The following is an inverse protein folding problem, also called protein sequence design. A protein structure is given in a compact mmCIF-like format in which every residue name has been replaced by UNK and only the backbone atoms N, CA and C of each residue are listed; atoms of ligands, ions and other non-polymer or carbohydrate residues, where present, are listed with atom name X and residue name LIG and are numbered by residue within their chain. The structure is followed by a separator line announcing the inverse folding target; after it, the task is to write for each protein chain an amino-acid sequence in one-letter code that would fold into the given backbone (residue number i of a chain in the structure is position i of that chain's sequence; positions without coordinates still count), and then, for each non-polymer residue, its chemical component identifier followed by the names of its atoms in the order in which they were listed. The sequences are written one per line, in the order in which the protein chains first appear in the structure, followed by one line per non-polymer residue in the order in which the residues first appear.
data_IF_464128757134
#
_entry.id   IF_464128757134
#
_cell.length_a   1.000
_cell.length_b   1.000
_cell.length_c   1.000
_cell.angle_alpha   90.00
_cell.angle_beta   90.00
_cell.angle_gamma   90.00
#
_symmetry.space_group_name_H-M   'P 1'
#
loop_
_entity.id
_entity.type
_entity.pdbx_description
1 polymer ?
#
# COMPACT_ATOMS: atom_id res chain seq x y z
N UNK A 1 14.14 21.22 7.59
CA UNK A 1 13.55 20.87 6.47
C UNK A 1 14.52 21.15 4.99
N UNK A 2 15.26 21.26 4.81
CA UNK A 2 16.28 21.73 3.64
C UNK A 2 14.78 21.36 1.85
N UNK A 3 14.29 22.66 1.56
CA UNK A 3 13.59 22.83 0.54
C UNK A 3 14.49 22.37 -0.94
N UNK A 4 15.44 22.44 -1.01
CA UNK A 4 16.13 22.01 -2.20
C UNK A 4 16.36 20.77 -2.42
N UNK A 5 16.78 19.61 -1.10
CA UNK A 5 16.94 18.58 -0.52
C UNK A 5 15.32 17.82 -1.33
N UNK A 6 14.22 18.06 -0.68
CA UNK A 6 12.99 17.72 -1.00
C UNK A 6 12.80 17.95 -2.07
N UNK A 7 12.78 19.08 -3.38
CA UNK A 7 12.41 18.77 -4.52
C UNK A 7 13.24 17.93 -5.48
N UNK A 8 14.86 17.61 -5.27
CA UNK A 8 15.53 16.66 -5.62
C UNK A 8 15.20 15.59 -5.60
N UNK A 9 14.67 15.00 -4.63
CA UNK A 9 13.98 13.73 -4.31
C UNK A 9 12.38 13.34 -5.13
N UNK A 10 11.40 14.70 -4.82
CA UNK A 10 10.80 14.57 -5.78
C UNK A 10 11.13 14.26 -7.17
N UNK A 11 12.25 15.18 -7.61
CA UNK A 11 12.46 14.53 -8.77
C UNK A 11 12.92 13.49 -9.11
N UNK A 12 13.41 12.92 -8.55
CA UNK A 12 14.00 11.58 -8.59
C UNK A 12 13.08 10.74 -8.42
N UNK A 13 12.41 10.63 -7.61
CA UNK A 13 10.88 9.49 -7.61
C UNK A 13 9.72 9.38 -8.78
N UNK A 14 9.76 11.11 -8.90
CA UNK A 14 8.77 11.35 -9.66
C UNK A 14 8.61 11.03 -11.61
N UNK A 15 9.73 11.74 -11.95
CA UNK A 15 9.99 11.61 -13.33
C UNK A 15 10.53 10.37 -13.95
N UNK A 16 11.24 9.12 -12.94
CA UNK A 16 11.29 8.09 -13.26
C UNK A 16 9.90 7.46 -13.60
N UNK A 17 9.28 7.39 -12.47
CA UNK A 17 7.40 7.09 -12.25
C UNK A 17 6.48 7.33 -13.53
N UNK A 18 6.90 8.78 -14.20
CA UNK A 18 6.03 9.14 -15.62
C UNK A 18 6.91 8.51 -16.42
N UNK A 19 7.84 8.06 -16.58
CA UNK A 19 8.69 7.29 -17.57
C UNK A 19 7.90 5.68 -17.32
N UNK A 20 7.56 4.99 -16.35
CA UNK A 20 7.18 3.98 -15.88
C UNK A 20 5.09 4.08 -16.46
N UNK A 21 4.64 4.92 -16.30
CA UNK A 21 3.36 5.56 -16.59
C UNK A 21 3.72 5.29 -18.11
N UNK A 22 4.01 5.97 -18.88
CA UNK A 22 4.35 6.11 -20.27
C UNK A 22 4.41 4.84 -21.05
N UNK A 23 5.40 4.04 -20.22
CA UNK A 23 6.00 2.83 -21.14
C UNK A 23 4.52 1.59 -20.98
N UNK A 24 4.10 1.47 -19.33
CA UNK A 24 2.46 1.37 -19.43
C UNK A 24 1.53 1.49 -20.24
N UNK A 25 1.38 2.65 -20.92
CA UNK A 25 0.54 3.11 -21.74
C UNK A 25 0.84 2.26 -23.28
N UNK A 26 2.12 2.29 -23.73
CA UNK A 26 2.38 1.56 -25.24
C UNK A 26 1.86 0.81 -25.01
N UNK A 27 2.47 -0.23 -23.86
CA UNK A 27 1.78 -1.63 -24.22
C UNK A 27 0.09 -1.46 -23.53
N UNK A 28 -0.57 -0.82 -23.65
CA UNK A 28 -2.26 -1.01 -23.45
C UNK A 28 -2.51 -0.60 -22.06
N UNK A 29 -1.67 -0.36 -21.09
CA UNK A 29 -2.12 -0.01 -20.14
C UNK A 29 -1.82 -1.51 -18.49
N UNK A 30 -2.77 -2.12 -17.44
CA UNK A 30 -2.26 -2.63 -16.72
C UNK A 30 -2.56 -3.91 -17.34
N UNK A 31 -3.46 -3.89 -18.34
CA UNK A 31 -4.32 -5.32 -18.92
C UNK A 31 -5.65 -5.71 -17.44
N UNK A 32 -5.73 -5.20 -16.58
CA UNK A 32 -6.68 -5.98 -15.49
C UNK A 32 -7.96 -4.63 -15.45
N UNK A 33 -8.65 -5.01 -16.83
CA UNK A 33 -9.74 -4.27 -16.49
C UNK A 33 -10.99 -5.46 -16.17
N UNK A 34 -11.57 -5.26 -15.56
CA UNK A 34 -12.23 -6.65 -14.98
C UNK A 34 -13.41 -6.84 -15.50
N UNK A 35 -13.83 -6.46 -16.68
CA UNK A 35 -15.07 -6.50 -17.48
C UNK A 35 -13.88 -7.06 -18.96
N UNK A 36 -12.88 -7.33 -19.15
CA UNK A 36 -11.91 -8.18 -20.57
C UNK A 36 -12.68 -9.81 -20.58
N UNK A 37 -13.01 -10.08 -21.38
CA UNK A 37 -13.55 -11.69 -21.70
C UNK A 37 -12.07 -12.38 -21.31
N UNK A 38 -12.17 -13.36 -20.73
CA UNK A 38 -10.33 -13.91 -20.54
C UNK A 38 -9.66 -14.25 -21.46
N UNK A 39 -10.70 -14.57 -22.73
CA UNK A 39 -9.71 -14.70 -24.16
C UNK A 39 -9.05 -13.82 -24.87
N UNK A 40 -9.53 -12.22 -24.22
CA UNK A 40 -8.81 -11.05 -24.77
C UNK A 40 -6.99 -10.92 -23.58
N UNK A 41 -7.53 -11.10 -22.67
CA UNK A 41 -6.19 -11.16 -21.82
C UNK A 41 -4.74 -11.79 -22.58
N UNK A 42 -4.30 -10.63 -22.75
CA UNK A 42 -2.77 -10.47 -23.32
C UNK A 42 -1.72 -11.04 -22.18
N UNK A 43 -1.67 -12.11 -21.76
CA UNK A 43 -0.56 -12.57 -21.01
C UNK A 43 0.41 -12.15 -20.96
N UNK A 44 1.07 -11.49 -21.92
CA UNK A 44 2.62 -10.87 -22.35
C UNK A 44 2.36 -9.59 -21.80
N UNK A 45 1.72 -8.92 -21.82
CA UNK A 45 1.20 -7.98 -21.91
C UNK A 45 0.80 -7.29 -19.86
N UNK A 46 0.27 -8.14 -19.74
CA UNK A 46 -0.13 -8.67 -18.49
C UNK A 46 0.86 -8.63 -17.22
N UNK A 47 2.12 -9.71 -17.33
CA UNK A 47 3.35 -9.92 -16.95
C UNK A 47 4.28 -8.71 -17.12
N UNK A 48 4.47 -7.89 -18.36
CA UNK A 48 4.86 -6.57 -18.65
C UNK A 48 4.79 -5.44 -17.76
N UNK A 49 3.19 -5.33 -17.33
CA UNK A 49 2.48 -4.15 -16.62
C UNK A 49 3.31 -4.55 -14.98
N UNK A 50 2.68 -5.99 -14.90
CA UNK A 50 3.31 -6.68 -13.11
C UNK A 50 4.72 -6.22 -13.15
N UNK A 51 5.50 -6.40 -13.80
CA UNK A 51 6.93 -6.13 -13.89
C UNK A 51 7.55 -5.16 -13.60
N UNK A 52 6.66 -3.63 -14.37
CA UNK A 52 6.94 -2.16 -14.20
C UNK A 52 6.18 -1.92 -13.46
N UNK A 53 5.38 -2.45 -12.19
CA UNK A 53 4.36 -2.04 -11.29
C UNK A 53 5.81 -2.58 -10.08
N UNK A 54 6.69 -3.53 -10.35
CA UNK A 54 7.25 -3.94 -9.41
C UNK A 54 8.48 -3.37 -9.15
N UNK A 55 8.63 -3.40 -10.24
CA UNK A 55 10.35 -2.26 -10.83
C UNK A 55 10.13 -0.91 -10.22
N UNK A 56 8.89 -0.48 -10.10
CA UNK A 56 8.50 1.11 -9.34
C UNK A 56 8.45 1.12 -8.23
N UNK A 57 8.37 -0.11 -7.37
CA UNK A 57 8.32 -0.13 -6.00
C UNK A 57 9.47 0.12 -5.79
N UNK A 58 11.04 0.61 -6.26
CA UNK A 58 12.51 0.55 -5.92
C UNK A 58 12.70 1.93 -6.81
N UNK A 59 12.14 2.72 -6.81
CA UNK A 59 11.76 4.03 -7.48
C UNK A 59 12.45 5.07 -6.49
N UNK A 60 11.47 4.46 -5.75
CA UNK A 60 11.58 5.87 -4.26
C UNK A 60 13.14 5.22 -3.42
N UNK A 61 13.42 4.63 -3.21
CA UNK A 61 15.05 4.14 -3.03
C UNK A 61 15.72 4.72 -3.77
N UNK A 62 15.77 4.69 -4.91
CA UNK A 62 17.05 5.29 -5.98
C UNK A 62 16.84 6.33 -5.52
N UNK A 63 15.84 7.68 -5.33
CA UNK A 63 15.60 8.41 -5.58
C UNK A 63 15.98 9.09 -4.06
N UNK A 64 16.18 7.70 -2.78
CA UNK A 64 16.95 8.30 -1.44
C UNK A 64 18.01 8.49 -1.73
N UNK A 65 19.01 7.45 -2.54
CA UNK A 65 20.53 7.61 -2.81
C UNK A 65 20.92 8.66 -3.76
N UNK A 66 20.24 8.86 -4.82
CA UNK A 66 20.40 9.62 -5.50
C UNK A 66 20.51 11.06 -4.67
N UNK A 67 19.21 11.20 -4.22
CA UNK A 67 19.61 12.75 -3.34
C UNK A 67 20.65 12.73 -1.71
N UNK A 68 20.78 11.86 -1.58
CA UNK A 68 22.09 11.65 -0.10
C UNK A 68 23.08 11.74 -0.93
N UNK A 69 23.37 11.38 -1.97
CA UNK A 69 24.89 11.72 -2.91
C UNK A 69 24.60 12.92 -3.81
N UNK A 70 23.92 13.26 -4.34
CA UNK A 70 23.66 14.74 -4.38
C UNK A 70 24.37 16.17 -3.46
N UNK A 71 23.68 15.45 -2.31
CA UNK A 71 23.74 16.27 -1.19
C UNK A 71 25.26 16.08 -0.27
N UNK A 72 25.70 14.71 -1.04
CA UNK A 72 27.05 14.78 0.05
C UNK A 72 26.84 14.02 1.03
N UNK A 73 25.94 13.72 1.46
CA UNK A 73 24.95 12.73 2.86
C UNK A 73 25.31 11.19 3.00
N UNK A 74 26.09 10.28 3.87
CA UNK A 74 25.91 9.16 4.21
C UNK A 74 24.56 8.30 3.29
N UNK A 75 24.47 7.71 2.79
CA UNK A 75 23.45 6.92 2.11
C UNK A 75 22.95 6.22 2.96
N UNK A 76 21.58 6.22 3.41
CA UNK A 76 21.04 5.32 3.77
C UNK A 76 21.11 5.16 5.63
N UNK A 77 22.03 6.26 5.71
CA UNK A 77 22.60 6.25 7.25
C UNK A 77 21.07 7.28 7.96
N UNK A 78 20.81 6.72 9.20
CA UNK A 78 19.82 7.48 10.01
C UNK A 78 18.50 7.24 9.47
N UNK A 79 18.10 6.25 8.94
CA UNK A 79 16.45 5.98 8.17
C UNK A 79 16.14 4.65 8.82
N UNK A 80 16.56 4.48 10.00
CA UNK A 80 16.56 3.43 11.06
C UNK A 80 16.21 2.14 10.59
N UNK A 81 16.87 1.82 9.95
CA UNK A 81 16.87 0.24 8.85
C UNK A 81 18.06 -0.27 10.51
N UNK A 82 16.76 -1.20 10.97
CA UNK A 82 17.64 -2.23 11.91
C UNK A 82 16.35 -3.06 12.31
N UNK A 83 16.91 -4.35 12.82
CA UNK A 83 16.48 -5.82 12.61
C UNK A 83 16.03 -5.69 14.39
N UNK A 84 16.30 -4.95 15.12
CA UNK A 84 15.81 -4.80 16.57
C UNK A 84 14.29 -5.50 16.81
N UNK A 85 14.00 -6.72 16.35
CA UNK A 85 12.37 -7.60 16.47
C UNK A 85 11.82 -7.14 18.28
N UNK A 86 10.89 -6.67 18.38
CA UNK A 86 10.14 -6.50 19.52
C UNK A 86 8.51 -6.68 18.96
N UNK A 87 8.06 -6.48 19.97
CA UNK A 87 5.97 -6.83 20.36
C UNK A 87 5.49 -6.27 18.79
N UNK A 88 5.73 -4.94 18.59
CA UNK A 88 5.05 -4.34 17.47
C UNK A 88 5.52 -4.73 15.98
N UNK A 89 6.54 -5.63 15.73
CA UNK A 89 6.25 -6.30 14.75
C UNK A 89 5.88 -7.21 14.47
N UNK A 90 4.92 -8.16 15.43
CA UNK A 90 4.33 -8.81 15.38
C UNK A 90 2.54 -8.18 15.27
N UNK A 91 2.65 -7.07 16.09
CA UNK A 91 1.23 -5.97 16.41
C UNK A 91 1.05 -5.66 14.86
N UNK A 92 1.84 -5.53 14.10
CA UNK A 92 1.91 -4.49 12.85
C UNK A 92 1.25 -5.59 11.58
N UNK A 93 2.51 -6.61 11.59
CA UNK A 93 1.76 -7.92 10.45
C UNK A 93 0.65 -8.25 10.93
N UNK A 94 -0.04 -8.56 12.37
CA UNK A 94 -0.98 -8.92 12.05
C UNK A 94 -2.34 -8.02 11.67
N UNK A 95 -2.13 -7.06 12.45
CA UNK A 95 -2.62 -5.80 12.20
C UNK A 95 -3.56 -5.84 10.71
N UNK A 96 -2.64 -5.38 9.75
CA UNK A 96 -2.81 -5.54 8.31
C UNK A 96 -4.32 -6.96 7.96
N UNK A 97 -4.11 -8.09 7.95
CA UNK A 97 -5.40 -9.39 8.11
C UNK A 97 -6.04 -9.07 8.93
N UNK A 98 -6.27 -8.51 10.04
CA UNK A 98 -7.71 -7.61 10.63
C UNK A 98 -8.39 -6.52 9.97
N UNK A 99 -7.36 -5.58 9.59
CA UNK A 99 -7.73 -4.44 8.57
C UNK A 99 -8.59 -4.71 7.40
N UNK A 100 -8.19 -5.77 6.12
CA UNK A 100 -8.58 -6.57 5.59
C UNK A 100 -9.80 -7.15 5.78
N UNK A 101 -10.18 -8.01 6.83
CA UNK A 101 -11.14 -8.22 7.05
C UNK A 101 -12.16 -8.17 7.23
N UNK A 102 -11.82 -6.61 8.45
CA UNK A 102 -12.93 -5.83 8.57
C UNK A 102 -13.23 -4.37 7.31
N UNK A 103 -12.45 -4.25 6.45
CA UNK A 103 -12.65 -3.79 5.27
C UNK A 103 -13.98 -4.85 4.45
N UNK A 104 -13.70 -5.89 4.37
CA UNK A 104 -14.55 -7.05 3.62
C UNK A 104 -16.47 -6.26 4.55
N UNK A 105 -16.24 -6.95 5.95
CA UNK A 105 -17.33 -6.42 6.38
C UNK A 105 -18.00 -4.86 6.06
N UNK A 106 -16.96 -4.15 6.29
CA UNK A 106 -17.01 -2.37 5.80
C UNK A 106 -18.17 -2.57 4.72
N UNK A 107 -17.27 -3.06 3.62
CA UNK A 107 -17.65 -3.45 1.75
C UNK A 107 -19.11 -3.73 1.67
N UNK A 108 -19.35 -5.08 3.15
CA UNK A 108 -20.64 -5.50 2.88
C UNK A 108 -21.86 -4.14 3.36
N UNK A 109 -21.70 -3.68 4.08
CA UNK A 109 -22.42 -2.16 4.53
C UNK A 109 -22.36 -1.43 3.37
N UNK A 110 -21.48 -1.23 2.12
CA UNK A 110 -22.22 -0.41 1.30
C UNK A 110 -23.18 -0.96 0.65
N UNK A 111 -23.94 0.43 -0.05
CA UNK A 111 -25.08 0.45 -0.63
C UNK A 111 -24.59 -0.72 -2.17
N UNK A 112 -25.32 -1.46 -2.31
CA UNK A 112 -25.18 -2.66 -3.73
C UNK A 112 -24.00 -4.16 -3.56
N UNK A 113 -23.79 -3.60 -2.45
CA UNK A 113 -22.82 -4.76 -2.25
C UNK A 113 -23.12 -6.14 -1.76
N UNK A 114 -23.01 -7.34 -2.16
CA UNK A 114 -23.84 -8.26 -2.22
C UNK A 114 -21.79 -9.46 -1.63
N UNK A 115 -22.41 -10.95 -0.30
CA UNK A 115 -21.46 -11.60 -0.61
C UNK A 115 -22.00 -12.79 -2.05
N UNK A 116 -20.70 -12.70 -2.41
CA UNK A 116 -20.62 -14.13 -3.68
C UNK A 116 -19.59 -14.62 -3.47
N UNK A 117 -19.69 -15.72 -3.39
CA UNK A 117 -18.93 -16.94 -3.07
C UNK A 117 -18.89 -17.44 -4.68
N UNK A 118 -19.61 -16.89 -5.41
CA UNK A 118 -19.94 -17.39 -7.22
C UNK A 118 -19.60 -16.64 -7.98
N UNK A 119 -18.95 -15.33 -7.81
CA UNK A 119 -17.92 -14.30 -8.62
C UNK A 119 -17.25 -14.99 -9.34
N UNK A 120 -17.33 -14.36 -10.91
CA UNK A 120 -16.52 -15.00 -11.77
C UNK A 120 -14.76 -15.04 -11.32
N UNK A 121 -14.20 -14.56 -10.37
CA UNK A 121 -12.97 -14.07 -10.20
C UNK A 121 -13.04 -15.40 -8.94
N UNK A 122 -13.67 -15.56 -8.63
CA UNK A 122 -13.84 -16.81 -7.39
C UNK A 122 -13.48 -17.91 -8.02
N UNK A 123 -14.93 -18.39 -9.12
CA UNK A 123 -14.63 -19.17 -9.77
C UNK A 123 -13.32 -19.83 -10.56
N UNK A 124 -12.35 -18.70 -11.12
CA UNK A 124 -11.41 -18.16 -11.69
C UNK A 124 -10.61 -18.75 -10.42
N UNK A 125 -10.26 -18.70 -9.72
CA UNK A 125 -9.18 -19.11 -8.60
C UNK A 125 -9.53 -20.19 -8.35
N UNK A 126 -10.95 -21.14 -8.22
CA UNK A 126 -10.60 -22.52 -7.50
C UNK A 126 -10.08 -22.84 -8.95
N UNK A 127 -10.21 -22.74 -10.20
CA UNK A 127 -9.74 -23.25 -11.40
C UNK A 127 -8.74 -24.15 -10.82
N UNK A 128 -8.38 -25.70 -11.69
CA UNK A 128 -7.23 -25.93 -11.17
C UNK A 128 -7.10 -26.90 -9.60
N UNK A 129 -7.92 -26.18 -8.63
CA UNK A 129 -7.51 -26.48 -7.54
C UNK A 129 -8.04 -28.24 -7.25
N UNK A 130 -7.66 -28.52 -6.01
CA UNK A 130 -8.24 -30.52 -5.90
C UNK A 130 -9.62 -30.05 -5.63
N UNK A 131 -10.01 -31.59 -5.79
CA UNK A 131 -11.68 -31.54 -5.46
C UNK A 131 -11.99 -31.62 -4.18
N UNK A 132 -12.75 -30.91 -3.70
CA UNK A 132 -13.21 -30.56 -2.89
C UNK A 132 -12.33 -29.44 -1.65
N UNK A 133 -11.83 -28.77 -2.54
CA UNK A 133 -11.20 -27.57 -2.39
C UNK A 133 -11.96 -26.31 -2.21
N UNK A 134 -12.43 -25.97 -0.82
CA UNK A 134 -13.82 -24.71 -0.70
C UNK A 134 -13.03 -23.39 -0.59
N UNK A 135 -13.91 -22.26 -0.90
CA UNK A 135 -13.78 -20.99 -0.62
C UNK A 135 -13.34 -20.30 0.37
N UNK A 136 -13.53 -21.70 1.92
CA UNK A 136 -12.80 -21.03 2.81
C UNK A 136 -11.46 -21.15 2.76
N UNK A 137 -10.95 -22.66 2.59
CA UNK A 137 -9.37 -23.12 2.14
C UNK A 137 -8.96 -22.13 1.00
N UNK A 138 -9.91 -21.45 0.28
CA UNK A 138 -8.61 -20.98 -0.80
C UNK A 138 -8.65 -19.18 0.05
N UNK A 139 -9.61 -18.71 0.69
CA UNK A 139 -9.25 -17.58 1.65
C UNK A 139 -8.58 -17.09 2.89
N UNK A 140 -8.67 -18.70 3.12
CA UNK A 140 -7.38 -19.20 4.21
C UNK A 140 -6.07 -19.32 3.77
N UNK A 141 -5.81 -19.73 2.87
CA UNK A 141 -4.46 -19.79 2.28
C UNK A 141 -3.98 -18.68 1.70
N UNK A 142 -4.78 -18.10 1.08
CA UNK A 142 -4.47 -16.94 0.32
C UNK A 142 -4.00 -16.05 1.78
N UNK A 143 -4.91 -15.29 3.01
CA UNK A 143 -4.13 -15.00 4.03
C UNK A 143 -2.69 -15.40 4.57
N UNK A 144 -2.46 -16.54 4.59
CA UNK A 144 -1.81 -17.30 5.12
C UNK A 144 -0.42 -16.84 3.67
N UNK A 145 -0.23 -17.38 2.59
CA UNK A 145 0.45 -16.77 1.61
C UNK A 145 0.74 -15.14 1.77
N UNK A 146 0.12 -14.89 1.56
CA UNK A 146 0.14 -12.81 1.43
C UNK A 146 0.97 -12.52 3.05
N UNK A 147 0.37 -13.07 3.92
CA UNK A 147 0.90 -12.79 5.32
C UNK A 147 3.09 -13.08 5.48
N UNK A 148 2.94 -14.48 4.72
CA UNK A 148 4.37 -15.06 4.70
C UNK A 148 5.17 -14.29 2.91
N UNK A 149 4.44 -13.68 2.18
CA UNK A 149 4.49 -13.02 1.08
C UNK A 149 4.97 -11.94 1.35
N UNK A 150 3.88 -10.87 2.43
CA UNK A 150 4.02 -9.22 3.09
C UNK A 150 5.58 -9.81 3.79
N UNK A 151 6.23 -10.51 4.75
CA UNK A 151 7.07 -10.55 5.22
C UNK A 151 8.53 -10.96 4.89
N UNK A 152 8.27 -11.65 3.13
CA UNK A 152 9.64 -11.89 2.47
C UNK A 152 9.35 -11.03 1.60
N UNK A 153 8.89 -11.64 0.40
CA UNK A 153 9.18 -11.04 -1.34
C UNK A 153 8.12 -9.59 -1.07
N UNK A 154 7.42 -9.54 -0.31
CA UNK A 154 6.26 -8.45 -1.04
C UNK A 154 6.97 -7.29 0.21
N UNK A 155 7.78 -7.60 1.28
CA UNK A 155 8.28 -6.77 2.11
C UNK A 155 9.58 -6.11 1.72
N UNK A 156 10.08 -7.15 0.94
CA UNK A 156 11.60 -6.56 0.24
C UNK A 156 10.75 -5.83 -1.26
N UNK A 157 10.13 -5.93 -1.83
CA UNK A 157 9.98 -4.70 -2.66
C UNK A 157 9.04 -3.45 -1.83
N UNK A 158 8.33 -3.42 -0.89
CA UNK A 158 7.39 -2.79 -0.24
C UNK A 158 8.78 -1.75 0.71
N UNK A 159 9.83 -2.08 0.53
CA UNK A 159 11.39 -1.69 1.51
C UNK A 159 11.71 -0.17 0.44
N UNK A 160 11.40 -0.96 -0.56
CA UNK A 160 11.85 -0.04 -1.93
C UNK A 160 11.14 1.70 -1.55
N UNK A 161 9.91 1.45 -1.30
CA UNK A 161 9.50 2.56 -0.99
C UNK A 161 9.12 2.93 0.11
N UNK A 162 9.02 2.21 1.60
CA UNK A 162 9.29 2.52 2.88
C UNK A 162 10.23 3.38 2.88
N UNK A 163 11.42 3.13 2.65
CA UNK A 163 12.50 3.61 2.87
C UNK A 163 12.57 4.93 2.85
N UNK A 164 11.95 5.70 1.76
CA UNK A 164 11.48 7.20 1.45
C UNK A 164 10.44 7.78 2.30
N UNK A 165 9.92 6.63 2.23
CA UNK A 165 8.52 7.38 2.57
C UNK A 165 8.43 7.51 4.08
N UNK A 166 9.07 6.29 4.91
CA UNK A 166 9.07 6.21 6.54
C UNK A 166 10.59 6.44 6.87
N UNK A 167 11.56 6.67 5.65
CA UNK A 167 12.81 6.58 6.40
C UNK A 167 13.25 7.98 6.08
N UNK A 168 13.29 8.46 4.90
CA UNK A 168 13.73 9.57 4.39
C UNK A 168 12.92 10.65 4.74
N UNK A 169 11.40 10.93 4.49
CA UNK A 169 10.70 11.61 4.47
C UNK A 169 10.55 12.28 6.01
N UNK A 170 10.54 11.14 6.86
CA UNK A 170 10.36 11.14 8.12
C UNK A 170 11.63 11.90 8.74
N UNK A 171 12.46 11.33 8.23
CA UNK A 171 14.18 12.58 8.48
C UNK A 171 13.71 13.88 8.56
N UNK A 172 13.41 13.85 7.02
CA UNK A 172 13.56 15.17 6.50
C UNK A 172 12.44 16.58 7.16
N UNK A 173 11.75 15.76 7.73
CA UNK A 173 10.55 16.14 8.33
C UNK A 173 10.46 16.40 9.95
N UNK A 174 11.88 16.31 10.34
CA UNK A 174 12.28 16.06 12.01
C UNK A 174 11.81 17.62 12.23
N UNK A 175 11.22 17.19 13.91
CA UNK A 175 11.17 18.55 14.51
C UNK A 175 9.09 18.72 13.74
N UNK A 176 8.76 17.97 12.92
CA UNK A 176 7.13 18.57 12.52
C UNK A 176 5.90 17.99 13.05
N UNK A 177 5.29 17.82 12.96
CA UNK A 177 3.76 17.34 14.18
C UNK A 177 3.81 16.06 13.39
N UNK A 178 3.38 14.83 14.14
CA UNK A 178 3.30 13.52 13.50
C UNK A 178 2.27 13.43 12.18
N UNK A 179 1.00 14.80 12.45
CA UNK A 179 0.20 14.78 11.38
C UNK A 179 0.32 15.28 10.48
N UNK A 180 1.07 16.16 10.54
CA UNK A 180 1.11 17.10 9.45
C UNK A 180 2.18 16.32 8.48
N UNK A 181 2.90 16.01 9.25
CA UNK A 181 4.33 15.30 8.13
C UNK A 181 3.60 13.40 7.67
N UNK A 182 2.58 12.83 8.44
CA UNK A 182 1.63 11.83 7.99
C UNK A 182 0.69 12.23 6.71
N UNK A 183 -0.02 13.78 6.84
CA UNK A 183 -0.44 14.19 5.66
C UNK A 183 0.22 14.69 4.15
N UNK A 184 1.30 15.23 4.72
CA UNK A 184 2.67 15.25 3.93
C UNK A 184 2.93 13.86 2.91
N UNK A 185 3.44 13.42 3.99
CA UNK A 185 4.24 12.14 3.34
C UNK A 185 3.16 11.48 2.49
N UNK A 186 1.52 11.10 3.21
CA UNK A 186 0.69 10.57 2.28
C UNK A 186 0.32 11.28 1.12
N UNK A 187 0.12 12.57 0.84
CA UNK A 187 -0.06 13.43 -0.59
C UNK A 187 1.37 12.63 -1.38
N UNK A 188 2.22 12.67 -0.99
CA UNK A 188 3.54 12.90 -1.92
C UNK A 188 3.05 11.18 -2.45
N UNK A 189 3.56 10.32 -1.49
CA UNK A 189 2.90 9.09 -1.96
C UNK A 189 1.95 8.36 -2.71
N UNK A 190 0.40 9.18 -2.54
CA UNK A 190 -0.95 8.55 -3.37
C UNK A 190 -0.44 9.40 -5.07
N UNK A 191 0.31 10.49 -4.62
CA UNK A 191 0.15 11.51 -6.05
C UNK A 191 1.24 10.45 -7.08
N UNK A 192 2.29 10.29 -5.90
CA UNK A 192 3.57 9.18 -6.83
C UNK A 192 3.23 8.16 -7.63
N UNK A 193 1.75 7.64 -7.53
CA UNK A 193 1.13 6.58 -8.09
C UNK A 193 0.30 6.76 -9.26
N UNK A 194 -0.08 7.89 -9.52
CA UNK A 194 -0.57 8.90 -10.56
C UNK A 194 -0.14 8.16 -11.87
N UNK A 195 0.88 7.91 -12.26
CA UNK A 195 0.80 7.59 -13.83
C UNK A 195 0.73 6.66 -13.97
N UNK A 196 1.07 5.39 -13.10
CA UNK A 196 0.21 4.04 -13.56
C UNK A 196 -1.24 3.69 -13.11
N UNK A 197 -1.66 4.83 -12.05
CA UNK A 197 -3.70 4.29 -12.12
C UNK A 197 -4.11 5.14 -13.00
N UNK A 198 -3.44 6.16 -13.61
CA UNK A 198 -4.15 6.53 -14.99
C UNK A 198 -3.86 5.51 -16.10
N UNK A 199 -3.50 4.41 -15.89
CA UNK A 199 -3.49 3.23 -16.90
C UNK A 199 -4.07 1.89 -16.32
N UNK A 200 -5.17 2.66 -15.05
CA UNK A 200 -6.07 1.53 -14.98
C UNK A 200 -5.57 0.16 -13.65
N UNK A 201 -3.95 0.94 -13.17
CA UNK A 201 -3.94 0.24 -11.69
C UNK A 201 -4.77 0.52 -10.68
N UNK A 202 -4.96 -0.82 -10.14
CA UNK A 202 -6.07 -0.28 -8.74
C UNK A 202 -7.34 0.13 -8.98
N UNK A 203 -7.66 1.11 -10.07
CA UNK A 203 -8.83 1.71 -10.55
C UNK A 203 -8.73 1.54 -12.04
N UNK A 204 -9.45 0.04 -12.33
CA UNK A 204 -9.11 -0.23 -13.93
C UNK A 204 -10.87 0.74 -14.64
N UNK A 205 -12.12 0.44 -13.80
CA UNK A 205 -13.19 1.40 -14.03
C UNK A 205 -13.01 2.94 -13.97
N UNK A 206 -12.39 3.48 -13.01
CA UNK A 206 -12.39 4.79 -12.91
C UNK A 206 -10.97 5.68 -12.57
N UNK A 207 -9.75 5.08 -13.46
CA UNK A 207 -8.39 5.68 -13.95
C UNK A 207 -8.46 7.25 -13.09
N UNK A 208 -8.87 8.10 -13.63
CA UNK A 208 -8.89 9.04 -13.03
C UNK A 208 -9.71 10.05 -11.97
N UNK A 209 -10.65 9.49 -11.16
CA UNK A 209 -11.30 9.61 -10.17
C UNK A 209 -10.39 8.69 -8.69
N UNK A 210 -9.93 7.06 -9.59
CA UNK A 210 -8.39 6.72 -9.03
C UNK A 210 -7.55 7.34 -8.45
N UNK A 211 -6.86 8.33 -9.05
CA UNK A 211 -5.74 8.97 -8.64
C UNK A 211 -6.09 9.86 -7.18
N UNK A 212 -7.24 10.48 -7.41
CA UNK A 212 -7.26 11.30 -5.93
C UNK A 212 -8.21 9.98 -4.77
N UNK A 213 -8.17 8.81 -5.32
CA UNK A 213 -8.71 7.83 -4.17
C UNK A 213 -7.74 7.47 -3.28
N UNK A 214 -6.41 6.89 -4.58
CA UNK A 214 -5.47 6.48 -4.39
C UNK A 214 -4.41 7.40 -2.92
N UNK A 215 -4.72 8.51 -3.36
CA UNK A 215 -4.25 9.52 -2.72
C UNK A 215 -5.02 9.81 -1.18
N UNK A 216 -6.30 9.48 -0.87
CA UNK A 216 -6.89 9.74 -0.06
C UNK A 216 -6.30 8.52 0.79
N UNK A 217 -6.43 7.26 0.48
CA UNK A 217 -5.95 5.54 0.96
C UNK A 217 -4.42 6.13 1.70
N UNK A 218 -3.55 6.36 0.62
CA UNK A 218 -2.04 6.63 1.25
C UNK A 218 -2.48 7.71 2.25
N UNK A 219 -2.77 8.55 2.26
CA UNK A 219 -2.95 9.71 3.52
C UNK A 219 -3.60 9.05 4.71
N UNK A 220 -4.71 8.14 4.51
CA UNK A 220 -4.99 7.57 5.68
C UNK A 220 -4.31 6.02 6.05
N UNK A 221 -3.29 5.49 5.34
CA UNK A 221 -2.56 4.49 5.78
C UNK A 221 -1.09 4.82 6.36
N UNK A 222 -0.91 6.55 5.98
CA UNK A 222 0.28 6.66 6.21
C UNK A 222 0.38 6.69 7.97
N UNK A 223 -0.23 7.45 7.99
CA UNK A 223 -0.11 7.46 9.95
C UNK A 223 0.27 6.30 10.87
N UNK A 224 -1.02 5.17 10.20
CA UNK A 224 -1.00 3.55 10.92
C UNK A 224 0.62 3.10 10.50
N UNK A 225 1.40 3.42 9.47
CA UNK A 225 2.68 2.73 9.01
C UNK A 225 3.45 3.78 9.97
N UNK A 226 3.38 5.35 9.68
CA UNK A 226 4.14 5.90 10.87
C UNK A 226 4.38 5.41 12.30
N UNK A 227 3.14 4.86 12.88
CA UNK A 227 2.58 5.06 14.20
C UNK A 227 3.82 3.90 14.50
N UNK A 228 4.08 2.27 13.66
CA UNK A 228 4.52 0.88 13.89
C UNK A 228 5.96 1.33 14.04
N UNK A 229 6.37 2.32 12.58
CA UNK A 229 7.71 2.38 12.60
C UNK A 229 8.50 3.10 13.58
N UNK A 230 7.46 4.20 14.84
CA UNK A 230 8.24 5.13 15.62
C UNK A 230 8.34 3.87 16.73
N UNK A 231 6.68 3.10 17.05
CA UNK A 231 6.63 1.99 18.30
C UNK A 231 7.87 1.05 17.78
N UNK A 232 8.33 0.42 17.09
CA UNK A 232 9.26 -0.43 16.53
C UNK A 232 10.88 -0.05 16.60
N UNK A 233 10.83 1.19 16.21
CA UNK A 233 12.02 2.20 15.91
C UNK A 233 13.06 1.50 14.70
N UNK A 234 12.07 0.73 13.66
CA UNK A 234 12.31 0.49 12.30
C UNK A 234 11.29 0.39 11.10
N UNK A 235 11.95 1.11 10.27
CA UNK A 235 11.52 1.33 8.81
C UNK A 235 11.05 -0.13 8.04
N UNK A 236 11.70 -1.07 8.92
CA UNK A 236 11.32 -2.65 8.27
C UNK A 236 10.07 -2.74 8.44
N UNK A 237 9.25 -2.41 9.81
CA UNK A 237 8.65 -3.14 9.80
C UNK A 237 6.63 -2.33 9.28
N UNK A 238 7.54 -0.88 8.82
CA UNK A 238 6.31 -0.34 7.96
C UNK A 238 6.65 -1.66 6.13
N UNK A 239 7.56 -1.85 6.21
CA UNK A 239 7.80 -2.29 4.71
C UNK A 239 6.87 -3.70 4.97
N UNK A 240 7.11 -4.55 6.05
CA UNK A 240 6.27 -5.89 6.53
C UNK A 240 4.71 -5.45 6.13
N UNK A 241 4.31 -4.35 7.08
CA UNK A 241 2.83 -4.14 7.15
C UNK A 241 2.69 -3.95 5.57
N UNK A 242 3.39 -2.82 4.19
CA UNK A 242 2.65 -2.73 3.45
C UNK A 242 2.91 -3.99 2.37
N UNK A 243 4.06 -4.89 2.35
CA UNK A 243 3.98 -6.00 1.95
C UNK A 243 2.82 -7.17 2.04
N UNK A 244 2.54 -7.17 3.47
CA UNK A 244 1.32 -8.14 4.10
C UNK A 244 0.05 -7.42 3.04
N UNK A 245 0.05 -6.22 2.99
CA UNK A 245 -1.29 -5.36 2.63
C UNK A 245 -1.01 -5.87 1.15
N UNK A 246 0.13 -5.58 0.99
CA UNK A 246 0.31 -5.84 -1.19
C UNK A 246 -0.43 -7.26 -1.41
N UNK A 247 0.17 -8.41 -0.26
CA UNK A 247 -0.30 -9.66 -0.34
C UNK A 247 -2.23 -9.68 -0.04
N UNK A 248 -2.51 -9.34 0.11
CA UNK A 248 -3.73 -9.82 0.70
C UNK A 248 -5.11 -8.82 0.76
N UNK A 249 -5.20 -7.88 0.23
CA UNK A 249 -5.66 -6.25 -0.05
C UNK A 249 -6.83 -6.93 -0.81
N UNK A 250 -6.44 -7.90 -2.40
CA UNK A 250 -7.70 -8.17 -3.25
C UNK A 250 -8.36 -9.07 -2.91
N UNK A 251 -8.27 -9.57 -1.29
CA UNK A 251 -9.21 -10.95 -1.15
C UNK A 251 -10.50 -10.34 -1.20
N UNK A 252 -11.02 -9.11 -0.69
CA UNK A 252 -12.08 -8.57 -0.87
C UNK A 252 -12.77 -8.30 -2.39
N UNK A 253 -12.13 -8.62 -3.12
CA UNK A 253 -12.38 -8.93 -4.76
C UNK A 253 -12.94 -10.00 -4.95
N UNK A 254 -12.43 -10.94 -4.66
CA UNK A 254 -12.91 -12.29 -4.43
C UNK A 254 -14.46 -12.54 -3.81
N UNK A 255 -15.11 -12.21 -3.27
CA UNK A 255 -15.82 -12.31 -2.46
C UNK A 255 -17.15 -11.14 -2.43
N UNK A 256 -16.65 -10.20 -3.02
CA UNK A 256 -17.63 -9.06 -2.99
C UNK A 256 -18.22 -8.77 -4.30
N UNK A 257 -19.46 -8.49 -4.51
CA UNK A 257 -20.15 -8.53 -6.27
C UNK A 257 -21.51 -7.52 -6.09
N UNK A 258 -21.52 -6.78 -6.96
CA UNK A 258 -20.69 -6.56 -8.07
C UNK A 258 -19.18 -5.96 -8.04
N UNK A 259 -18.15 -5.66 -8.84
CA UNK A 259 -17.25 -5.22 -8.32
C UNK A 259 -17.33 -3.28 -8.68
N UNK A 260 -16.60 -3.00 -8.03
CA UNK A 260 -17.22 -1.24 -7.80
C UNK A 260 -15.45 -1.15 -6.97
N UNK A 261 -14.76 -0.23 -7.78
CA UNK A 261 -13.15 0.05 -7.49
C UNK A 261 -13.02 1.32 -6.83
N UNK A 262 -14.18 1.90 -6.11
CA UNK A 262 -14.55 3.28 -5.83
C UNK A 262 -15.27 2.93 -4.16
N UNK A 263 -16.21 1.96 -4.13
CA UNK A 263 -16.70 1.77 -3.06
C UNK A 263 -16.01 0.28 -2.28
N UNK A 264 -15.62 -0.32 -2.63
CA UNK A 264 -15.43 -1.61 -2.05
C UNK A 264 -13.95 -1.81 -1.99
N UNK A 265 -13.62 -2.94 -1.24
CA UNK A 265 -12.15 -3.31 -0.95
C UNK A 265 -11.49 -1.72 -0.50
N UNK A 266 -10.15 -2.26 -0.58
CA UNK A 266 -9.03 -2.14 0.45
C UNK A 266 -9.07 -0.45 -0.11
N UNK A 267 -8.96 0.04 -1.20
CA UNK A 267 -8.85 1.11 -1.68
C UNK A 267 -9.65 1.63 -2.28
N UNK A 268 -11.24 1.26 -1.69
CA UNK A 268 -12.06 2.17 -2.02
C UNK A 268 -12.95 2.87 -0.90
N UNK A 269 -14.30 3.38 -0.60
CA UNK A 269 -14.25 3.84 0.17
C UNK A 269 -14.62 3.13 1.97
N UNK A 270 -15.03 2.00 1.37
CA UNK A 270 -15.04 0.76 2.26
C UNK A 270 -14.10 1.03 3.33
N UNK A 271 -12.55 0.49 2.72
CA UNK A 271 -11.17 1.01 3.02
C UNK A 271 -11.23 1.99 3.89
N UNK A 272 -11.11 3.44 3.04
CA UNK A 272 -11.44 4.45 3.53
C UNK A 272 -12.28 4.42 5.36
N UNK A 273 -13.06 4.03 5.42
CA UNK A 273 -13.71 4.10 6.74
C UNK A 273 -13.14 3.16 7.45
N UNK A 274 -12.58 1.93 7.59
CA UNK A 274 -12.25 1.20 7.97
C UNK A 274 -10.21 1.96 8.64
N UNK A 275 -10.10 2.54 7.93
CA UNK A 275 -8.90 3.06 8.20
C UNK A 275 -8.78 4.20 9.19
N UNK A 276 -9.77 4.98 8.84
CA UNK A 276 -10.32 6.17 10.04
C UNK A 276 -10.19 5.52 11.28
N UNK A 277 -11.13 4.61 10.83
CA UNK A 277 -11.71 3.52 12.36
C UNK A 277 -10.13 3.43 12.98
N UNK A 278 -9.32 2.91 12.07
CA UNK A 278 -8.32 2.19 12.89
C UNK A 278 -7.41 3.42 13.22
N UNK A 279 -7.24 4.66 12.84
CA UNK A 279 -6.47 5.44 13.28
C UNK A 279 -7.41 6.29 14.04
N UNK A 280 -8.42 6.14 14.81
CA UNK A 280 -9.25 6.85 16.24
C UNK A 280 -8.59 5.84 16.76
N UNK A 281 -8.94 4.31 16.60
CA UNK A 281 -8.68 3.40 17.86
C UNK A 281 -7.18 3.57 18.25
N UNK A 282 -6.21 3.63 17.44
CA UNK A 282 -4.78 3.49 17.20
C UNK A 282 -4.51 5.18 18.12
N UNK A 283 -5.17 6.01 17.94
CA UNK A 283 -5.13 7.52 18.29
C UNK A 283 -5.46 6.98 19.85
N UNK A 284 -6.68 6.63 20.13
CA UNK A 284 -7.24 6.51 21.77
C UNK A 284 -6.53 5.24 22.42
N UNK A 285 -5.57 4.65 21.78
CA UNK A 285 -4.88 3.55 22.64
C UNK A 285 -3.22 4.24 22.95
N UNK A 286 -2.92 5.24 22.12
CA UNK A 286 -1.73 5.85 22.09
C UNK A 286 -1.86 7.14 23.36
N UNK A 287 -2.94 7.57 23.22
CA UNK A 287 -3.06 8.91 24.25
C UNK A 287 -3.41 8.52 25.53
N UNK A 288 -4.40 7.20 25.91
CA UNK A 288 -5.07 6.99 26.95
C UNK A 288 -4.43 5.73 27.85
N UNK A 289 -4.01 4.77 26.75
CA UNK A 289 -3.80 3.49 27.33
C UNK A 289 -1.77 3.23 27.15
N UNK A 290 -1.04 3.78 26.19
CA UNK A 290 -0.28 3.70 26.18
C UNK A 290 0.60 4.60 26.65
N UNK A 291 0.15 6.01 26.63
CA UNK A 291 0.64 7.70 26.88
C UNK A 291 1.81 7.94 25.92
N UNK A 292 1.82 7.41 25.30
CA UNK A 292 3.31 7.70 24.46
C UNK A 292 2.91 9.36 23.54
N UNK A 293 1.66 9.62 23.02
CA UNK A 293 1.13 10.21 22.76
C UNK A 293 1.69 10.84 21.65
N UNK A 294 2.17 9.79 20.59
CA UNK A 294 2.83 9.57 19.10
C UNK A 294 1.64 10.93 18.35
N UNK A 295 0.77 10.49 18.07
CA UNK A 295 0.29 11.21 17.28
C UNK A 295 -0.29 12.75 17.42
N UNK A 296 0.50 12.93 18.28
CA UNK A 296 0.18 14.44 18.99
C UNK A 296 1.74 14.73 19.48
N UNK A 297 2.69 14.40 19.07
CA UNK A 297 4.24 14.75 19.54
C UNK A 297 4.49 15.44 17.95
N UNK A 298 6.00 15.49 18.12
CA UNK A 298 6.64 15.97 16.85
C UNK A 298 7.61 14.82 16.76
N UNK A 299 8.12 14.67 14.87
CA UNK A 299 8.72 14.16 14.60
C UNK A 299 10.34 13.65 15.12
N UNK A 300 11.13 13.09 15.56
CA UNK A 300 12.40 12.86 16.38
C UNK A 300 13.71 12.71 15.16
#
# INVERSE_FOLDING_TARGET
MNTKKLITFILWAFVPMVGIGIAMHLIGGSGAGVNTDPADINIVQTLIASALSAAAMFLPLIAVIMTQLTFKEPVLKGLDINFKINKWWVIGALLIPVLTMATVGMSLLMPGAKWDTNSELMQMSLQGMPEGFGVWALIGISMISGLIAGITINGLFAFGEEIAWRGFLLKEFKGKKFLTTALWTGTIWGLWHAPIIINGHNYPEHPVAGVFMMTIFCILFTPILMYFRQRSGSVIIAAIMHGVFNGIAGISLLIISPFNDLLYGATGLAGFITLLIANICIYLYDRHISKENIYTSLID
#
